data_IF_994679500778
#
_entry.id   IF_994679500778
#
_cell.length_a   1.000
_cell.length_b   1.000
_cell.length_c   1.000
_cell.angle_alpha   90.00
_cell.angle_beta   90.00
_cell.angle_gamma   90.00
#
_symmetry.space_group_name_H-M   'P 1'
#
loop_
_entity.id
_entity.type
_entity.pdbx_description
1 polymer ?
#
# COMPACT_ATOMS: atom_id res chain seq x y z
N UNK A 1 14.83 -19.81 -23.74
CA UNK A 1 13.77 -19.60 -23.90
C UNK A 1 12.79 -20.37 -23.27
N UNK A 2 12.04 -19.78 -22.69
CA UNK A 2 10.78 -20.73 -22.10
C UNK A 2 10.17 -21.19 -22.72
N UNK A 3 9.86 -22.62 -21.66
CA UNK A 3 9.36 -23.80 -21.54
C UNK A 3 8.15 -23.83 -22.07
N UNK A 4 7.36 -24.39 -23.12
CA UNK A 4 6.15 -24.42 -24.11
C UNK A 4 5.34 -25.08 -22.87
N UNK A 5 3.93 -24.94 -22.81
CA UNK A 5 2.73 -25.11 -22.29
C UNK A 5 2.90 -26.44 -21.59
N UNK A 6 3.13 -27.29 -23.43
CA UNK A 6 2.74 -28.67 -23.57
C UNK A 6 4.35 -29.15 -22.71
N UNK A 7 5.67 -28.75 -22.65
CA UNK A 7 6.32 -29.62 -21.65
C UNK A 7 6.10 -29.72 -20.34
N UNK A 8 5.27 -28.52 -20.28
CA UNK A 8 5.04 -28.52 -18.47
C UNK A 8 4.01 -30.05 -18.01
N UNK A 9 2.98 -30.22 -19.04
CA UNK A 9 1.72 -31.33 -19.13
C UNK A 9 2.64 -32.61 -19.00
N UNK A 10 3.40 -32.62 -19.89
CA UNK A 10 4.07 -33.88 -19.99
C UNK A 10 5.11 -34.17 -19.50
N UNK A 11 5.76 -33.04 -18.20
CA UNK A 11 6.77 -33.48 -17.21
C UNK A 11 5.55 -33.85 -16.29
N UNK A 12 4.36 -33.27 -16.02
CA UNK A 12 3.44 -33.73 -14.52
C UNK A 12 2.43 -34.64 -14.95
N UNK A 13 2.90 -35.01 -15.81
CA UNK A 13 1.77 -36.36 -16.32
C UNK A 13 0.68 -35.79 -16.63
N UNK A 14 0.21 -34.97 -17.36
CA UNK A 14 -1.04 -34.35 -17.05
C UNK A 14 -2.22 -34.43 -18.22
N UNK A 15 -3.35 -35.17 -19.07
CA UNK A 15 -3.59 -35.00 -20.21
C UNK A 15 -4.07 -33.96 -20.90
N UNK A 16 -4.70 -32.94 -19.69
CA UNK A 16 -4.67 -31.66 -20.51
C UNK A 16 -5.23 -30.71 -18.59
N UNK A 17 -5.23 -29.10 -19.57
CA UNK A 17 -5.09 -28.43 -18.04
C UNK A 17 -6.77 -28.20 -17.63
N UNK A 18 -6.66 -28.38 -16.75
CA UNK A 18 -8.06 -28.34 -16.17
C UNK A 18 -8.36 -26.83 -15.32
N UNK A 19 -9.65 -26.15 -16.23
CA UNK A 19 -10.10 -24.71 -15.90
C UNK A 19 -9.78 -24.25 -14.44
N UNK A 20 -10.53 -25.42 -13.38
CA UNK A 20 -10.44 -25.33 -12.48
C UNK A 20 -8.90 -25.13 -11.45
N UNK A 21 -7.83 -25.27 -12.11
CA UNK A 21 -5.99 -24.52 -11.55
C UNK A 21 -6.00 -23.34 -12.23
N UNK A 22 -6.95 -22.98 -12.88
CA UNK A 22 -6.59 -21.67 -13.68
C UNK A 22 -7.46 -20.78 -12.70
N UNK A 23 -8.47 -21.37 -11.66
CA UNK A 23 -9.12 -20.66 -10.87
C UNK A 23 -8.20 -19.53 -9.89
N UNK A 24 -8.05 -18.22 -9.88
CA UNK A 24 -7.22 -17.79 -9.35
C UNK A 24 -8.38 -16.37 -8.51
N UNK A 25 -7.47 -16.17 -6.92
CA UNK A 25 -7.86 -15.52 -6.35
C UNK A 25 -6.63 -14.51 -6.47
N UNK A 26 -7.01 -12.84 -6.37
CA UNK A 26 -6.03 -11.89 -6.51
C UNK A 26 -6.45 -10.69 -5.67
N UNK A 27 -5.55 -10.21 -5.02
CA UNK A 27 -5.49 -8.96 -3.93
C UNK A 27 -4.57 -7.71 -4.74
N UNK A 28 -4.38 -6.75 -4.08
CA UNK A 28 -4.15 -6.01 -4.59
C UNK A 28 -3.41 -4.91 -3.61
N UNK A 29 -2.11 -4.41 -2.90
CA UNK A 29 -1.86 -3.84 -2.27
C UNK A 29 -0.89 -2.57 -2.62
N UNK A 30 -1.32 -1.54 -2.83
CA UNK A 30 -0.34 -0.41 -3.39
C UNK A 30 -0.78 0.79 -2.67
N UNK A 31 0.58 1.65 -2.62
CA UNK A 31 1.21 2.75 -1.83
C UNK A 31 0.92 3.78 -2.82
N UNK A 32 0.76 4.95 -1.94
CA UNK A 32 1.02 6.71 -2.32
C UNK A 32 1.18 7.35 -0.99
N UNK A 33 2.45 8.32 -1.32
CA UNK A 33 2.54 9.23 -0.32
C UNK A 33 1.54 10.51 -0.33
N UNK A 34 0.77 10.53 0.92
CA UNK A 34 0.26 12.04 0.48
C UNK A 34 1.32 12.91 0.51
N UNK A 35 1.24 14.53 -0.13
CA UNK A 35 1.69 15.13 -0.43
C UNK A 35 1.23 16.72 -0.38
N UNK A 36 1.62 17.67 -0.15
CA UNK A 36 1.28 19.27 -0.34
C UNK A 36 1.18 19.31 -1.96
N UNK A 37 0.55 20.49 -2.09
CA UNK A 37 0.24 21.37 -3.29
C UNK A 37 1.87 21.32 -3.91
N UNK A 38 2.87 21.81 -2.93
CA UNK A 38 4.16 22.34 -3.17
C UNK A 38 4.82 21.07 -3.54
N UNK A 39 4.40 19.83 -3.64
CA UNK A 39 5.30 18.41 -3.53
C UNK A 39 5.87 17.93 -2.71
N UNK A 40 5.87 18.51 -1.36
CA UNK A 40 6.26 18.19 -0.35
C UNK A 40 6.02 16.96 0.59
N UNK A 41 6.39 16.07 0.92
CA UNK A 41 5.58 14.91 2.03
C UNK A 41 4.93 15.66 3.11
N UNK A 42 3.38 14.84 3.17
CA UNK A 42 2.66 15.66 3.99
C UNK A 42 3.17 15.27 5.73
N UNK A 43 3.12 16.22 6.80
CA UNK A 43 3.31 16.09 8.12
C UNK A 43 2.03 15.93 9.02
N UNK A 44 1.07 16.27 8.25
CA UNK A 44 -0.56 15.67 8.66
C UNK A 44 -0.52 14.44 9.23
N UNK A 45 -1.59 14.52 9.92
CA UNK A 45 -1.63 13.09 10.83
C UNK A 45 -2.28 12.12 9.77
N UNK A 46 -2.68 10.75 9.51
CA UNK A 46 -3.95 10.07 9.10
C UNK A 46 -4.98 10.41 9.08
N UNK A 47 -5.76 10.86 8.25
CA UNK A 47 -7.00 11.55 8.06
C UNK A 47 -8.14 10.83 9.20
N UNK A 48 -8.86 11.46 9.90
CA UNK A 48 -9.95 11.29 10.50
C UNK A 48 -11.10 10.55 9.55
N UNK A 49 -11.58 10.66 8.91
CA UNK A 49 -12.41 9.92 7.91
C UNK A 49 -12.01 9.09 7.37
N UNK A 50 -10.80 8.06 7.33
CA UNK A 50 -10.27 7.00 6.84
C UNK A 50 -10.20 6.00 8.01
N UNK A 51 -10.46 6.04 9.20
CA UNK A 51 -10.55 5.48 10.86
C UNK A 51 -9.55 5.46 11.49
N UNK A 52 -9.14 4.37 12.01
CA UNK A 52 -7.84 3.67 12.17
C UNK A 52 -7.02 3.02 11.27
N UNK A 53 -5.79 3.55 11.00
CA UNK A 53 -4.86 2.63 10.30
C UNK A 53 -4.77 1.13 10.65
N UNK A 54 -4.64 1.02 12.30
CA UNK A 54 -4.10 -0.26 12.78
C UNK A 54 -4.82 -1.49 12.30
N UNK A 55 -6.52 -1.06 12.45
CA UNK A 55 -7.60 -1.50 12.21
C UNK A 55 -8.84 -1.88 10.97
N UNK A 56 -8.65 -0.62 10.29
CA UNK A 56 -9.39 -0.67 8.65
C UNK A 56 -9.00 -1.83 7.86
N UNK A 57 -9.96 -2.27 7.09
CA UNK A 57 -9.23 -3.59 6.02
C UNK A 57 -8.83 -3.02 5.14
N UNK A 58 -9.34 -2.01 4.57
CA UNK A 58 -8.92 -1.25 3.24
C UNK A 58 -8.01 -0.20 3.04
N UNK A 59 -7.92 0.50 3.81
CA UNK A 59 -6.93 1.77 4.19
C UNK A 59 -5.81 1.83 5.30
N UNK A 60 -4.60 1.71 5.25
CA UNK A 60 -3.76 1.81 6.49
C UNK A 60 -2.92 2.87 6.30
N UNK A 61 -1.51 2.67 6.86
CA UNK A 61 -0.44 3.47 6.64
C UNK A 61 0.74 2.32 6.63
N UNK A 62 1.56 2.47 5.71
CA UNK A 62 2.70 1.28 5.88
C UNK A 62 3.74 2.62 6.73
N UNK A 63 5.24 2.41 6.22
CA UNK A 63 6.49 3.24 7.22
C UNK A 63 6.13 4.38 7.55
N UNK A 64 5.72 5.36 6.91
CA UNK A 64 5.28 7.26 7.12
C UNK A 64 3.68 7.49 7.71
N UNK A 65 3.67 7.77 8.21
CA UNK A 65 2.17 8.80 8.82
C UNK A 65 1.45 9.16 7.50
N UNK A 66 2.48 9.77 6.34
CA UNK A 66 2.28 10.07 4.76
C UNK A 66 1.63 8.92 3.96
N UNK A 67 2.32 7.99 4.03
CA UNK A 67 2.66 6.46 3.25
C UNK A 67 1.27 5.79 3.48
N UNK A 68 0.25 6.25 2.57
CA UNK A 68 -0.98 5.39 2.48
C UNK A 68 -1.02 4.12 1.71
N UNK A 69 -1.64 3.16 2.63
CA UNK A 69 -1.63 2.12 1.81
C UNK A 69 -2.84 1.35 1.55
N UNK A 70 -3.19 1.01 0.47
CA UNK A 70 -4.57 0.38 -0.11
C UNK A 70 -4.73 -0.91 -0.07
N UNK A 71 -5.44 -1.54 0.12
CA UNK A 71 -5.66 -3.16 0.38
C UNK A 71 -7.02 -3.09 -0.09
N UNK A 72 -7.09 -4.14 -1.31
CA UNK A 72 -7.98 -4.93 -1.84
C UNK A 72 -8.52 -6.45 -0.98
N UNK A 73 -9.62 -6.74 -0.85
CA UNK A 73 -9.80 -8.15 -0.66
C UNK A 73 -9.50 -8.95 -2.07
N UNK A 74 -9.47 -10.66 -1.49
CA UNK A 74 -9.33 -11.21 -2.57
C UNK A 74 -10.67 -11.62 -3.75
N UNK A 75 -10.19 -11.18 -5.07
CA UNK A 75 -11.32 -11.35 -5.82
C UNK A 75 -10.71 -12.20 -6.99
N UNK A 76 -11.98 -13.15 -7.31
CA UNK A 76 -11.81 -13.92 -8.54
C UNK A 76 -11.90 -13.13 -9.67
N UNK A 77 -12.45 -12.54 -9.90
CA UNK A 77 -12.97 -11.37 -11.33
C UNK A 77 -11.96 -10.21 -11.24
N UNK A 78 -11.47 -9.62 -12.31
CA UNK A 78 -10.10 -8.41 -12.19
C UNK A 78 -10.79 -7.39 -12.24
N UNK A 79 -12.05 -7.19 -12.55
CA UNK A 79 -12.47 -5.70 -12.49
C UNK A 79 -13.23 -5.78 -11.36
N UNK A 80 -13.36 -6.58 -10.47
CA UNK A 80 -14.20 -6.04 -9.18
C UNK A 80 -13.06 -5.53 -8.76
N UNK A 81 -12.01 -6.60 -8.61
CA UNK A 81 -10.72 -5.94 -7.67
C UNK A 81 -10.55 -4.20 -8.00
N UNK A 82 -10.24 -4.50 -9.29
CA UNK A 82 -9.76 -2.75 -9.58
C UNK A 82 -11.06 -1.82 -9.11
N UNK A 83 -12.01 -2.42 -9.52
CA UNK A 83 -13.57 -1.13 -9.03
C UNK A 83 -13.28 -1.10 -7.27
N UNK A 84 -12.70 -2.11 -6.93
CA UNK A 84 -12.88 -1.51 -5.39
C UNK A 84 -11.56 -0.73 -5.21
N UNK A 85 -10.68 -1.23 -5.72
CA UNK A 85 -9.14 -0.28 -5.16
C UNK A 85 -9.56 1.43 -5.79
N UNK A 86 -10.14 1.27 -7.17
CA UNK A 86 -10.55 2.84 -7.80
C UNK A 86 -11.90 3.00 -6.56
N UNK A 87 -12.65 3.02 -5.83
CA UNK A 87 -13.88 2.96 -4.75
C UNK A 87 -12.33 3.96 -3.39
N UNK A 88 -11.74 2.64 -3.07
CA UNK A 88 -10.72 2.97 -1.78
C UNK A 88 -10.45 4.73 -2.15
N UNK A 89 -9.54 4.77 -3.92
CA UNK A 89 -8.75 5.93 -3.82
C UNK A 89 -9.75 7.12 -3.72
N UNK A 90 -11.10 6.81 -4.78
CA UNK A 90 -12.12 8.00 -4.72
C UNK A 90 -12.80 8.39 -3.79
N UNK A 91 -12.78 7.50 -2.18
CA UNK A 91 -13.25 7.89 -1.25
C UNK A 91 -11.84 8.89 -0.02
N UNK A 92 -10.72 7.66 -0.58
CA UNK A 92 -9.52 9.16 0.20
C UNK A 92 -9.02 9.96 -0.22
N UNK A 93 -9.27 10.15 -1.81
CA UNK A 93 -8.99 11.46 -2.03
C UNK A 93 -10.33 12.57 -1.99
N UNK A 94 -11.47 12.29 -1.60
CA UNK A 94 -12.24 13.01 -1.36
C UNK A 94 -12.52 13.78 0.27
N UNK A 95 -11.53 13.19 0.76
CA UNK A 95 -11.41 12.72 2.33
C UNK A 95 -9.81 13.26 3.12
N UNK A 96 -9.18 13.58 2.11
CA UNK A 96 -7.45 14.64 2.56
C UNK A 96 -8.17 15.47 2.91
N UNK A 97 -7.30 16.01 4.23
CA UNK A 97 -7.27 17.51 4.64
C UNK A 97 -6.26 18.21 4.04
N UNK A 98 -6.46 19.69 4.48
CA UNK A 98 -4.87 20.37 4.21
C UNK A 98 -4.43 20.18 2.68
N UNK A 99 -5.24 19.95 1.77
CA UNK A 99 -5.18 20.56 0.08
C UNK A 99 -4.18 19.72 -0.39
N UNK A 100 -3.74 18.31 0.50
CA UNK A 100 -3.04 17.00 0.21
C UNK A 100 -3.60 16.35 -1.25
N UNK A 101 -2.45 16.01 -1.72
CA UNK A 101 -2.26 14.96 -3.25
C UNK A 101 -1.76 13.66 -2.84
N UNK A 102 -2.07 12.90 -3.97
CA UNK A 102 -1.24 11.86 -3.95
C UNK A 102 0.10 11.93 -4.93
N UNK A 103 1.19 11.34 -4.67
CA UNK A 103 2.31 11.07 -5.32
C UNK A 103 1.92 10.12 -5.84
N UNK A 104 2.40 10.13 -7.26
CA UNK A 104 1.55 9.13 -8.65
C UNK A 104 3.76 8.13 -9.18
N UNK A 105 4.71 8.86 -8.43
CA UNK A 105 5.32 7.82 -8.62
C UNK A 105 5.74 6.62 -8.09
N UNK A 106 7.14 5.83 -7.86
CA UNK A 106 7.61 5.03 -7.14
C UNK A 106 8.79 5.93 -6.10
N UNK A 107 9.49 6.46 -7.12
CA UNK A 107 10.21 7.13 -6.34
C UNK A 107 9.72 8.27 -5.80
N UNK A 108 10.19 8.43 -4.41
CA UNK A 108 9.64 9.57 -3.58
C UNK A 108 9.55 11.05 -4.41
N UNK A 109 8.97 11.67 -3.71
CA UNK A 109 9.07 13.55 -4.07
C UNK A 109 10.45 14.19 -3.55
N UNK A 110 11.09 15.24 -4.49
CA UNK A 110 12.27 15.45 -4.09
C UNK A 110 12.00 16.07 -2.64
N UNK A 111 12.81 15.37 -1.55
CA UNK A 111 12.96 16.03 -0.42
C UNK A 111 14.01 16.91 -0.03
N UNK A 112 14.14 17.80 0.61
CA UNK A 112 14.55 19.31 1.44
C UNK A 112 15.67 18.34 2.50
N UNK A 113 17.01 18.93 2.29
CA UNK A 113 17.87 18.19 3.49
C UNK A 113 16.94 18.07 5.10
N UNK A 114 16.09 18.81 5.20
CA UNK A 114 15.73 19.43 6.64
C UNK A 114 14.10 18.79 6.67
N UNK A 115 13.65 17.85 5.65
CA UNK A 115 12.29 17.36 5.41
C UNK A 115 12.28 16.02 6.61
N UNK A 116 11.06 16.44 7.41
CA UNK A 116 10.18 15.76 8.20
C UNK A 116 9.78 14.36 7.65
N UNK A 117 10.20 13.10 7.83
CA UNK A 117 8.98 12.04 7.42
C UNK A 117 8.55 11.31 8.48
N UNK A 118 7.03 11.84 8.44
CA UNK A 118 6.86 11.31 9.57
C UNK A 118 6.13 9.75 10.06
N UNK A 119 7.08 9.15 11.43
CA UNK A 119 6.68 7.78 11.22
C UNK A 119 5.48 7.20 11.43
N UNK A 120 4.72 6.32 11.26
CA UNK A 120 3.76 5.62 11.19
C UNK A 120 3.11 5.92 12.47
N UNK A 121 2.04 6.24 12.93
CA UNK A 121 1.13 6.15 14.35
C UNK A 121 -0.33 5.20 14.39
N UNK A 122 0.21 4.48 15.09
CA UNK A 122 -0.92 3.09 15.61
C UNK A 122 -2.06 3.70 16.65
N UNK A 123 -1.87 4.50 17.55
CA UNK A 123 -2.04 4.64 18.73
C UNK A 123 -1.49 4.20 20.05
N UNK A 124 -2.01 4.01 21.15
CA UNK A 124 -1.18 3.73 22.23
C UNK A 124 -1.44 2.10 22.98
N UNK A 125 -2.33 1.65 21.83
CA UNK A 125 -2.42 0.11 22.03
C UNK A 125 -0.80 -0.72 22.37
N UNK A 126 -0.51 -1.40 22.98
CA UNK A 126 0.35 -2.31 22.80
C UNK A 126 0.82 -3.13 21.47
N UNK A 127 -0.03 -3.65 20.79
CA UNK A 127 0.27 -3.53 19.11
C UNK A 127 0.77 -2.49 18.69
N UNK A 128 -0.37 -1.14 18.49
CA UNK A 128 -0.10 -0.32 17.98
C UNK A 128 1.73 0.57 18.21
N UNK A 129 2.03 0.54 19.63
CA UNK A 129 3.22 1.21 19.69
C UNK A 129 4.42 -0.28 19.15
N UNK A 130 3.83 -1.06 19.11
CA UNK A 130 5.07 -2.12 18.82
C UNK A 130 4.70 -1.85 17.39
N UNK A 131 4.44 -1.70 16.42
CA UNK A 131 4.22 -1.63 14.79
C UNK A 131 4.81 -0.02 15.02
N UNK A 132 4.45 1.16 15.38
CA UNK A 132 5.46 2.36 15.67
C UNK A 132 6.59 2.13 15.82
N UNK A 133 7.11 1.53 16.86
CA UNK A 133 8.53 1.31 17.17
C UNK A 133 9.33 0.49 16.47
N UNK A 134 8.74 -0.16 15.72
CA UNK A 134 9.22 -1.42 14.43
C UNK A 134 9.38 0.01 13.50
N UNK A 135 8.99 0.79 13.15
CA UNK A 135 9.18 1.93 12.33
C UNK A 135 10.72 2.62 12.33
N UNK A 136 10.02 3.20 13.77
CA UNK A 136 11.60 3.83 14.23
C UNK A 136 12.98 3.04 14.03
N UNK A 137 12.70 1.48 14.42
CA UNK A 137 13.73 0.54 14.07
C UNK A 137 14.31 0.79 12.78
N UNK A 138 13.46 0.94 11.74
CA UNK A 138 13.38 0.63 10.44
C UNK A 138 14.23 1.98 10.06
N UNK A 139 13.85 2.85 10.46
CA UNK A 139 14.65 4.25 10.30
C UNK A 139 16.19 4.35 11.28
N UNK A 140 16.40 3.82 12.21
CA UNK A 140 17.48 4.00 12.63
C UNK A 140 18.54 2.86 11.84
N UNK A 141 18.10 1.76 11.13
CA UNK A 141 19.05 1.36 10.56
C UNK A 141 19.09 1.31 9.30
N UNK A 142 18.11 2.08 8.26
CA UNK A 142 18.18 2.10 6.94
C UNK A 142 17.80 3.66 6.62
N UNK A 143 17.43 4.28 7.35
CA UNK A 143 17.29 5.68 6.66
C UNK A 143 15.67 5.63 6.64
N UNK A 144 15.19 6.98 6.99
CA UNK A 144 13.25 7.04 6.35
C UNK A 144 13.26 7.28 4.86
N UNK A 145 14.39 8.00 4.49
CA UNK A 145 13.79 7.76 3.07
C UNK A 145 14.21 6.83 2.22
N UNK A 146 14.91 5.58 2.35
CA UNK A 146 14.18 4.27 1.94
C UNK A 146 13.35 3.83 1.92
N UNK A 147 12.74 4.26 2.51
CA UNK A 147 10.86 3.48 3.41
C UNK A 147 10.16 4.14 2.68
N UNK A 148 9.88 5.55 1.82
CA UNK A 148 9.40 6.30 1.13
C UNK A 148 9.06 6.56 -0.50
#
# INVERSE_FOLDING_TARGET
MAKRFGESLQRYKLPEFIPEWGAIQRGIEKESLRISSEGQVSTGSHPKALGSALTNPYITTDFSEALLEFITPAFQDINECLAILENIHRYTLQNLENDEMFWVSSMPCPQNADSEIPIAQYGVSNIGRLKTLYREGLNHRYGNLMQI
#
